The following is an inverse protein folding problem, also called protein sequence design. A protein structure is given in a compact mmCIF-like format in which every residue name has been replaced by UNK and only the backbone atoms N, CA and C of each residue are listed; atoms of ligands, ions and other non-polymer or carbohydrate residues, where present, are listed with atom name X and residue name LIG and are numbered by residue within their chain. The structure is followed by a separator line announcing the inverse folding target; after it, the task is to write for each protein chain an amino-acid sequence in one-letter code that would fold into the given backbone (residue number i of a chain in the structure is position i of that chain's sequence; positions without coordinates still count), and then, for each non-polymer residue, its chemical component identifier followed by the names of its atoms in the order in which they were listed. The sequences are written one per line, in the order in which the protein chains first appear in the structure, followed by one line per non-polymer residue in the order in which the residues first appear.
data_IF_225356343667
#
_entry.id   IF_225356343667
#
_cell.length_a   1.000
_cell.length_b   1.000
_cell.length_c   1.000
_cell.angle_alpha   90.00
_cell.angle_beta   90.00
_cell.angle_gamma   90.00
#
_symmetry.space_group_name_H-M   'P 1'
#
loop_
_entity.id
_entity.type
_entity.pdbx_description
1 polymer ?
#
# COMPACT_ATOMS: atom_id res chain seq x y z
N UNK A 1 30.29 13.06 -1.21
CA UNK A 1 29.84 11.75 -0.97
C UNK A 1 28.74 11.46 -1.59
N UNK A 2 27.60 11.86 -0.79
CA UNK A 2 26.18 11.17 -2.12
C UNK A 2 26.76 11.22 -2.85
N UNK A 3 27.08 11.97 -3.87
CA UNK A 3 27.48 12.15 -5.37
C UNK A 3 28.17 10.74 -6.39
N UNK A 4 29.13 10.54 -5.08
CA UNK A 4 30.19 9.63 -6.20
C UNK A 4 29.24 7.95 -5.33
N UNK A 5 28.62 7.91 -4.35
CA UNK A 5 27.59 6.32 -4.34
C UNK A 5 26.58 6.51 -4.92
N UNK A 6 25.77 7.72 -5.77
CA UNK A 6 25.25 7.58 -6.65
C UNK A 6 25.27 7.50 -8.16
N UNK A 7 26.83 7.88 -8.46
CA UNK A 7 27.55 7.55 -9.87
C UNK A 7 27.64 6.29 -10.13
N UNK A 8 27.46 5.52 -8.79
CA UNK A 8 28.00 4.22 -8.42
C UNK A 8 27.25 3.04 -8.39
N UNK A 9 26.05 3.56 -8.25
CA UNK A 9 25.00 2.39 -8.22
C UNK A 9 24.42 2.07 -9.54
N UNK A 10 23.89 0.78 -9.74
CA UNK A 10 24.05 -0.26 -10.85
C UNK A 10 22.13 -0.08 -11.11
N UNK A 11 21.73 -0.17 -10.28
CA UNK A 11 20.21 -0.86 -9.78
C UNK A 11 19.45 0.91 -9.07
N UNK A 12 17.99 0.61 -9.78
CA UNK A 12 16.91 1.83 -9.07
C UNK A 12 16.63 1.47 -7.56
N UNK A 13 16.64 0.45 -7.40
CA UNK A 13 16.85 -0.35 -6.14
C UNK A 13 18.11 -0.15 -4.73
N UNK A 14 18.95 0.62 -5.40
CA UNK A 14 20.24 0.79 -4.67
C UNK A 14 20.05 2.42 -4.37
N UNK A 15 19.49 3.14 -5.71
CA UNK A 15 19.36 4.72 -5.17
C UNK A 15 18.08 4.60 -4.44
N UNK A 16 17.55 4.20 -4.31
CA UNK A 16 16.15 4.18 -3.19
C UNK A 16 16.69 4.07 -1.91
N UNK A 17 17.78 3.10 -1.71
CA UNK A 17 18.22 2.76 -0.33
C UNK A 17 18.96 4.05 0.11
N UNK A 18 20.00 4.49 -1.13
CA UNK A 18 20.70 5.53 -0.70
C UNK A 18 19.80 6.59 -0.36
N UNK A 19 19.07 7.32 -1.15
CA UNK A 19 17.81 8.46 -0.63
C UNK A 19 17.13 7.91 0.55
N UNK A 20 16.82 6.51 0.48
CA UNK A 20 16.43 6.65 2.22
C UNK A 20 17.41 6.91 3.65
N UNK A 21 18.68 6.32 3.13
CA UNK A 21 19.59 6.43 4.56
C UNK A 21 20.21 8.12 4.02
N UNK A 22 19.80 8.73 3.25
CA UNK A 22 20.64 10.11 3.34
C UNK A 22 19.62 10.74 4.35
N UNK A 23 18.25 10.57 3.71
CA UNK A 23 17.06 11.23 4.53
C UNK A 23 17.23 11.08 6.38
N UNK A 24 17.41 9.76 6.28
CA UNK A 24 17.46 9.11 7.54
C UNK A 24 18.75 10.04 8.63
N UNK A 25 19.81 10.41 7.75
CA UNK A 25 20.84 10.90 8.27
C UNK A 25 20.84 12.46 8.60
N UNK A 26 19.67 13.01 7.45
CA UNK A 26 19.36 14.62 7.96
C UNK A 26 18.87 14.59 8.72
N UNK A 27 17.64 13.35 9.24
CA UNK A 27 16.70 14.01 9.77
C UNK A 27 17.33 13.46 11.45
N UNK A 28 18.42 12.73 11.51
CA UNK A 28 19.54 12.86 12.42
C UNK A 28 20.14 13.86 13.18
N UNK A 29 20.74 14.05 11.84
CA UNK A 29 21.32 15.63 12.16
C UNK A 29 20.45 17.27 12.63
N UNK A 30 19.39 17.17 12.08
CA UNK A 30 18.59 17.83 11.82
C UNK A 30 17.44 17.74 13.81
N UNK A 31 17.44 16.56 14.41
CA UNK A 31 16.94 15.96 15.59
C UNK A 31 15.75 15.58 15.61
N UNK A 32 15.52 15.77 14.01
CA UNK A 32 14.10 15.40 13.50
C UNK A 32 13.99 13.90 13.65
N UNK A 33 13.17 13.24 15.30
CA UNK A 33 12.27 12.48 15.50
C UNK A 33 12.13 11.20 14.18
N UNK A 34 12.69 10.46 13.22
CA UNK A 34 12.22 9.24 12.61
C UNK A 34 11.50 8.73 12.93
N UNK A 35 10.86 8.21 13.33
CA UNK A 35 10.59 6.91 13.87
C UNK A 35 10.38 5.48 13.15
N UNK A 36 12.10 4.77 12.80
CA UNK A 36 11.66 3.77 11.97
C UNK A 36 11.66 2.49 12.90
N UNK A 37 11.37 2.52 14.26
CA UNK A 37 11.16 1.74 14.64
C UNK A 37 9.38 1.35 15.04
N UNK A 38 8.87 -0.52 14.57
CA UNK A 38 7.83 -0.48 14.82
C UNK A 38 8.08 -1.15 16.40
N UNK A 39 7.42 0.26 17.36
CA UNK A 39 7.16 -0.05 18.28
C UNK A 39 6.18 -0.86 18.57
N UNK A 40 6.35 -2.34 18.50
CA UNK A 40 5.97 -3.06 19.25
C UNK A 40 5.21 -2.71 20.82
N UNK A 41 4.77 -1.62 21.11
CA UNK A 41 4.02 -1.83 22.56
C UNK A 41 2.85 -2.40 22.56
N UNK A 42 3.01 -3.67 23.36
CA UNK A 42 1.83 -4.09 24.14
C UNK A 42 0.99 -3.76 24.87
N UNK A 43 0.08 -2.51 24.04
CA UNK A 43 -1.01 -2.04 24.78
C UNK A 43 -2.05 -3.22 24.59
N UNK A 44 -2.13 -3.62 26.02
CA UNK A 44 -3.44 -3.92 26.44
C UNK A 44 -4.73 -3.03 25.54
N UNK A 45 -5.86 -4.10 25.20
CA UNK A 45 -6.95 -3.29 23.90
C UNK A 45 -7.76 -2.48 24.50
N UNK A 46 -7.20 -1.51 25.49
CA UNK A 46 -7.87 -0.64 26.57
C UNK A 46 -9.19 -0.30 25.56
N UNK A 47 -10.50 -0.08 25.79
CA UNK A 47 -11.37 0.16 25.16
C UNK A 47 -11.23 1.55 24.53
N UNK A 48 -10.93 2.29 23.57
CA UNK A 48 -11.08 3.59 22.79
C UNK A 48 -11.73 4.66 23.72
N UNK A 49 -11.32 5.99 24.36
CA UNK A 49 -12.04 6.57 24.69
C UNK A 49 -13.13 7.22 24.30
N UNK A 50 -13.50 7.42 22.74
CA UNK A 50 -14.45 7.54 22.28
C UNK A 50 -15.11 6.17 22.01
N UNK A 51 -15.59 5.10 22.21
CA UNK A 51 -16.03 3.89 22.06
C UNK A 51 -16.56 4.37 23.42
N UNK A 52 -15.96 3.90 24.62
CA UNK A 52 -17.08 4.29 26.23
C UNK A 52 -17.85 5.34 25.86
N UNK A 53 -16.87 6.91 25.37
CA UNK A 53 -17.78 7.44 25.40
C UNK A 53 -19.17 7.49 24.60
N UNK A 54 -18.99 6.69 23.81
CA UNK A 54 -20.37 6.68 23.02
C UNK A 54 -21.63 5.06 23.40
N UNK A 55 -21.01 4.28 24.33
CA UNK A 55 -21.79 2.99 25.06
C UNK A 55 -22.08 3.96 26.21
N UNK A 56 -21.63 4.70 26.81
CA UNK A 56 -22.16 5.34 28.02
C UNK A 56 -23.45 6.31 27.83
N UNK A 57 -22.99 6.92 26.41
CA UNK A 57 -24.45 8.16 25.54
C UNK A 57 -25.57 6.83 25.07
N UNK A 58 -25.38 6.06 24.65
CA UNK A 58 -26.71 5.09 24.46
C UNK A 58 -27.17 4.16 25.45
N UNK A 59 -26.54 4.13 26.90
CA UNK A 59 -26.90 3.26 28.04
C UNK A 59 -27.79 4.19 29.02
N UNK A 60 -26.97 5.81 28.85
CA UNK A 60 -27.92 6.71 29.42
C UNK A 60 -29.50 7.27 28.35
N UNK A 61 -29.44 6.85 27.33
CA UNK A 61 -30.64 6.72 26.70
C UNK A 61 -31.53 5.48 26.72
N UNK A 62 -30.67 4.67 26.96
CA UNK A 62 -31.62 3.36 27.22
C UNK A 62 -32.41 2.88 28.56
N UNK A 63 -31.64 4.22 29.43
CA UNK A 63 -32.03 3.64 31.24
C UNK A 63 -33.45 5.02 31.29
N UNK A 64 -33.14 5.95 30.43
CA UNK A 64 -34.02 6.35 29.78
C UNK A 64 -35.24 6.30 29.67
N UNK A 65 -35.30 5.37 28.65
CA UNK A 65 -36.16 4.72 28.05
C UNK A 65 -37.01 3.38 29.02
N UNK A 66 -36.30 3.00 29.83
CA UNK A 66 -36.76 1.63 30.75
C UNK A 66 -37.34 2.63 31.92
N UNK A 67 -36.96 3.95 32.41
CA UNK A 67 -37.17 4.80 33.76
C UNK A 67 -38.98 5.17 33.09
N UNK A 68 -39.00 5.68 31.81
CA UNK A 68 -39.93 6.17 31.41
C UNK A 68 -41.38 5.09 31.12
N UNK A 69 -40.81 3.76 31.07
CA UNK A 69 -41.94 2.59 31.39
C UNK A 69 -42.40 2.34 32.36
N UNK A 70 -41.74 2.61 33.57
CA UNK A 70 -42.25 2.63 34.72
C UNK A 70 -42.90 3.49 35.83
N UNK A 71 -43.08 4.45 34.91
CA UNK A 71 -44.24 6.30 35.33
C UNK A 71 -45.38 5.45 34.77
N UNK A 72 -46.30 5.66 35.18
CA UNK A 72 -47.89 6.04 34.47
C UNK A 72 -48.09 7.37 34.30
N UNK A 73 -47.00 7.52 33.38
CA UNK A 73 -47.16 8.66 32.11
C UNK A 73 -47.40 7.98 30.74
N UNK A 74 -47.93 8.00 30.20
CA UNK A 74 -48.93 7.52 29.49
C UNK A 74 -48.04 8.49 28.34
N UNK A 75 -46.85 7.91 27.36
CA UNK A 75 -46.21 8.61 26.12
C UNK A 75 -47.36 8.23 24.94
N UNK A 76 -48.01 9.12 25.10
CA UNK A 76 -48.63 8.72 23.68
C UNK A 76 -48.51 9.99 22.58
N UNK A 77 -46.94 10.15 22.85
CA UNK A 77 -46.38 10.90 21.40
C UNK A 77 -45.03 9.94 21.16
N UNK A 78 -45.97 8.99 20.32
CA UNK A 78 -44.82 8.43 19.49
C UNK A 78 -43.77 8.45 18.72
N UNK A 79 -43.71 10.61 18.93
CA UNK A 79 -42.14 11.42 18.07
C UNK A 79 -40.73 11.00 19.05
N UNK A 80 -41.20 10.82 20.59
CA UNK A 80 -40.12 10.61 21.36
C UNK A 80 -39.25 9.40 21.40
N UNK A 81 -40.30 8.55 21.98
CA UNK A 81 -39.79 7.34 21.79
C UNK A 81 -39.02 6.79 20.04
N UNK A 82 -39.47 7.50 18.99
CA UNK A 82 -39.00 7.37 17.64
C UNK A 82 -37.61 7.85 17.47
N UNK A 83 -37.97 9.41 18.16
CA UNK A 83 -36.70 9.95 18.27
C UNK A 83 -35.14 9.44 19.17
N UNK A 84 -35.74 8.70 20.32
CA UNK A 84 -34.81 7.72 21.28
C UNK A 84 -34.31 6.38 20.37
N UNK A 85 -35.16 5.64 19.50
CA UNK A 85 -34.98 4.78 18.91
C UNK A 85 -33.70 5.62 17.41
N UNK A 86 -34.02 6.34 17.20
CA UNK A 86 -33.45 7.29 15.86
C UNK A 86 -32.19 7.47 16.39
N UNK A 87 -31.76 7.82 17.65
CA UNK A 87 -30.47 8.19 18.47
C UNK A 87 -29.56 7.08 18.63
N UNK A 88 -30.29 5.95 19.13
CA UNK A 88 -29.43 4.93 19.52
C UNK A 88 -29.13 4.07 18.00
N UNK A 89 -29.99 4.38 16.94
CA UNK A 89 -29.19 3.46 15.92
C UNK A 89 -28.22 4.72 15.63
N UNK A 90 -28.33 5.63 15.61
CA UNK A 90 -27.11 6.79 14.95
C UNK A 90 -25.80 6.69 15.32
N UNK A 91 -25.97 6.26 16.82
CA UNK A 91 -24.72 6.14 17.72
C UNK A 91 -24.11 4.87 17.30
N UNK A 92 -25.09 3.49 16.84
CA UNK A 92 -24.70 2.62 16.72
C UNK A 92 -23.93 2.34 15.41
N UNK A 93 -24.48 3.36 14.25
CA UNK A 93 -23.38 3.64 13.45
C UNK A 93 -21.99 4.31 13.20
N UNK A 94 -22.47 5.41 14.22
CA UNK A 94 -21.26 5.73 14.37
C UNK A 94 -19.85 5.06 15.37
N UNK A 95 -20.23 4.16 15.65
CA UNK A 95 -19.57 3.19 16.52
C UNK A 95 -19.07 2.38 15.24
N UNK A 96 -19.91 1.72 14.59
CA UNK A 96 -19.52 1.00 13.30
C UNK A 96 -18.49 1.84 12.03
N UNK A 97 -18.83 2.50 12.22
CA UNK A 97 -18.12 3.61 11.47
C UNK A 97 -16.71 4.02 11.80
N UNK A 98 -16.67 4.22 12.90
CA UNK A 98 -15.17 4.97 13.85
C UNK A 98 -13.85 3.14 13.89
N UNK A 99 -15.01 2.04 14.38
CA UNK A 99 -14.21 0.68 14.41
C UNK A 99 -13.50 0.31 13.05
N UNK A 100 -14.27 0.64 11.63
CA UNK A 100 -14.12 0.31 10.51
C UNK A 100 -12.57 1.27 10.00
N UNK A 101 -12.86 2.35 10.45
CA UNK A 101 -11.73 3.38 10.30
C UNK A 101 -10.91 3.05 10.83
N UNK A 102 -10.22 2.79 12.21
CA UNK A 102 -9.17 2.22 12.74
C UNK A 102 -9.13 0.78 12.23
N UNK A 103 -9.62 0.06 11.49
CA UNK A 103 -9.39 -1.02 11.20
C UNK A 103 -8.84 -1.29 9.79
N UNK A 104 -9.15 -0.19 8.59
CA UNK A 104 -8.80 0.43 7.94
C UNK A 104 -7.14 1.21 8.41
N UNK A 105 -7.32 1.81 8.97
CA UNK A 105 -6.04 2.58 9.00
C UNK A 105 -5.00 1.78 9.90
N UNK A 106 -4.83 0.77 10.61
CA UNK A 106 -3.74 -0.29 11.01
C UNK A 106 -3.90 -1.29 9.93
N UNK A 107 -4.66 -1.81 8.93
CA UNK A 107 -4.54 -2.87 8.41
C UNK A 107 -3.31 -1.66 6.97
N UNK A 108 -3.93 -0.65 6.51
CA UNK A 108 -2.74 0.12 5.87
C UNK A 108 -1.34 0.40 6.02
N UNK A 109 -1.84 0.51 7.39
CA UNK A 109 -0.37 0.82 7.98
C UNK A 109 0.26 -0.27 7.80
N UNK A 110 0.01 -1.35 8.56
CA UNK A 110 0.58 -2.84 8.54
C UNK A 110 1.28 -3.16 6.87
N UNK A 111 0.50 -3.04 5.90
CA UNK A 111 0.47 -3.12 4.63
C UNK A 111 1.80 -2.19 4.49
N UNK A 112 2.25 -1.07 4.33
CA UNK A 112 2.82 0.15 4.52
C UNK A 112 4.09 -0.76 4.98
N UNK A 113 4.05 -1.24 6.27
CA UNK A 113 5.51 -1.14 7.02
C UNK A 113 5.62 -3.01 6.43
N UNK A 114 4.81 -3.83 6.77
CA UNK A 114 4.92 -5.22 7.10
C UNK A 114 3.81 -6.30 5.93
N UNK A 115 3.94 -6.08 4.75
CA UNK A 115 3.19 -6.85 4.24
C UNK A 115 2.56 -8.24 4.62
N UNK A 116 4.09 -8.67 4.69
CA UNK A 116 3.31 -10.73 5.15
C UNK A 116 2.80 -10.20 6.58
N UNK A 117 3.12 -9.70 7.69
CA UNK A 117 2.04 -9.31 8.76
C UNK A 117 0.54 -9.57 8.51
N UNK A 118 -0.04 -7.92 7.57
CA UNK A 118 -1.29 -8.19 6.99
C UNK A 118 -1.81 -9.41 6.63
N UNK A 119 -1.28 -10.07 5.45
CA UNK A 119 -1.87 -11.68 4.92
C UNK A 119 -1.85 -12.15 5.61
N UNK A 120 -0.87 -12.97 6.64
CA UNK A 120 -1.10 -13.82 7.85
C UNK A 120 -2.25 -13.49 8.48
N UNK A 121 -2.39 -12.46 9.22
CA UNK A 121 -3.84 -11.67 9.58
C UNK A 121 -5.24 -11.76 9.10
N UNK A 122 -5.17 -12.11 7.69
CA UNK A 122 -6.14 -12.09 6.56
C UNK A 122 -6.58 -13.37 6.31
N UNK A 123 -5.36 -14.56 6.53
CA UNK A 123 -5.36 -15.93 6.09
C UNK A 123 -5.71 -16.63 7.48
N UNK A 124 -6.42 -15.98 8.51
CA UNK A 124 -6.87 -16.52 9.70
C UNK A 124 -8.56 -16.60 9.45
N UNK A 125 -9.40 -17.38 9.38
CA UNK A 125 -9.35 -18.14 10.26
C UNK A 125 -9.28 -20.31 9.80
N UNK A 126 -8.30 -20.60 10.99
CA UNK A 126 -8.53 -21.88 11.19
C UNK A 126 -7.50 -23.04 10.27
N UNK A 127 -6.80 -22.60 9.15
CA UNK A 127 -5.98 -23.34 8.58
C UNK A 127 -5.00 -22.85 8.33
N UNK A 128 -4.20 -22.80 10.14
CA UNK A 128 -2.51 -22.44 10.03
C UNK A 128 -2.07 -24.15 9.05
N UNK A 129 -1.58 -23.77 7.83
CA UNK A 129 -0.69 -25.09 7.47
C UNK A 129 0.13 -25.76 8.23
N UNK A 130 -0.53 -26.60 8.77
CA UNK A 130 0.58 -27.86 9.91
C UNK A 130 1.27 -28.69 9.18
N UNK A 131 0.50 -28.40 7.90
CA UNK A 131 1.53 -29.41 6.55
C UNK A 131 2.86 -29.24 6.25
N UNK A 132 3.81 -30.59 6.74
CA UNK A 132 5.07 -29.64 6.43
C UNK A 132 5.37 -29.19 5.62
N UNK A 133 6.51 -28.37 5.46
CA UNK A 133 7.02 -27.26 4.42
C UNK A 133 7.30 -28.21 3.10
N UNK A 134 6.86 -28.15 2.15
CA UNK A 134 7.52 -28.88 0.88
C UNK A 134 8.59 -28.69 1.08
N UNK A 135 9.55 -29.78 1.16
CA UNK A 135 11.35 -29.97 0.84
C UNK A 135 11.45 -29.09 -0.26
N UNK A 136 12.45 -28.14 -0.13
CA UNK A 136 13.20 -27.57 -0.66
C UNK A 136 13.53 -27.78 -2.03
N UNK A 137 14.26 -29.27 -2.00
CA UNK A 137 14.60 -29.82 -3.33
C UNK A 137 13.59 -30.31 -4.49
N UNK A 138 12.39 -30.93 -3.42
CA UNK A 138 10.97 -31.44 -4.37
C UNK A 138 10.71 -29.86 -5.11
N UNK A 139 10.71 -28.85 -4.66
CA UNK A 139 10.31 -27.71 -4.81
C UNK A 139 11.11 -26.84 -5.99
N UNK A 140 12.34 -27.10 -5.88
CA UNK A 140 13.65 -26.83 -6.60
C UNK A 140 13.48 -27.45 -7.96
N UNK A 141 13.24 -28.86 -8.09
CA UNK A 141 13.15 -30.03 -9.20
C UNK A 141 11.84 -29.73 -9.57
N UNK A 142 10.92 -29.56 -9.06
CA UNK A 142 9.53 -28.99 -9.78
C UNK A 142 9.82 -27.93 -10.70
N UNK A 143 10.25 -26.57 -10.24
CA UNK A 143 10.77 -25.32 -10.53
C UNK A 143 11.27 -25.29 -11.96
N UNK A 144 12.52 -26.34 -12.03
CA UNK A 144 14.11 -26.77 -12.71
C UNK A 144 13.29 -27.36 -13.77
N UNK A 145 12.47 -28.39 -13.67
CA UNK A 145 11.50 -28.73 -14.89
C UNK A 145 10.97 -27.82 -16.00
N UNK A 146 9.98 -27.04 -15.47
CA UNK A 146 9.08 -26.04 -15.89
C UNK A 146 9.84 -24.70 -16.38
N UNK A 147 10.79 -24.32 -15.73
CA UNK A 147 11.89 -22.94 -16.13
C UNK A 147 13.33 -23.16 -17.04
N UNK A 148 14.08 -24.30 -16.88
CA UNK A 148 15.49 -24.70 -16.85
C UNK A 148 15.35 -25.60 -17.82
N UNK A 149 14.48 -26.74 -18.18
CA UNK A 149 14.58 -27.54 -19.13
C UNK A 149 14.34 -26.72 -20.63
N UNK A 150 14.56 -26.66 -21.34
CA UNK A 150 14.69 -25.99 -22.44
C UNK A 150 13.52 -26.90 -23.26
N UNK A 151 12.66 -26.99 -23.04
CA UNK A 151 11.29 -26.96 -24.29
C UNK A 151 11.55 -26.58 -26.17
N UNK A 152 11.85 -27.53 -26.55
CA UNK A 152 11.61 -27.20 -27.98
C UNK A 152 9.83 -26.91 -28.24
N UNK A 153 10.19 -25.43 -28.11
CA UNK A 153 8.23 -25.46 -28.77
C UNK A 153 8.19 -25.64 -30.02
N UNK A 154 7.68 -26.45 -30.66
CA UNK A 154 7.16 -26.19 -32.60
C UNK A 154 6.45 -24.95 -32.29
N UNK A 155 7.28 -24.00 -32.66
CA UNK A 155 6.13 -22.98 -33.06
C UNK A 155 5.34 -23.18 -34.37
N UNK A 156 3.73 -22.72 -34.42
CA UNK A 156 2.81 -23.21 -34.45
C UNK A 156 2.86 -22.72 -36.05
N UNK A 157 2.24 -22.99 -37.13
CA UNK A 157 2.05 -22.27 -38.32
C UNK A 157 1.65 -20.48 -38.77
N UNK A 158 1.36 -20.26 -37.69
CA UNK A 158 0.84 -19.09 -37.30
C UNK A 158 1.92 -17.80 -36.73
N UNK A 159 3.40 -18.59 -36.77
CA UNK A 159 4.51 -17.56 -36.88
C UNK A 159 4.98 -17.42 -38.19
N UNK A 160 4.53 -18.23 -39.30
CA UNK A 160 5.29 -18.03 -40.31
C UNK A 160 3.70 -17.16 -41.16
N UNK A 161 2.62 -17.27 -40.84
CA UNK A 161 1.37 -16.32 -41.23
C UNK A 161 2.22 -14.61 -40.69
N UNK A 162 2.25 -14.66 -39.52
CA UNK A 162 2.18 -13.11 -38.80
C UNK A 162 3.58 -12.64 -39.48
N UNK A 163 4.59 -13.85 -39.56
CA UNK A 163 5.91 -13.00 -40.15
C UNK A 163 5.67 -12.34 -41.28
N UNK A 164 4.96 -13.30 -42.69
CA UNK A 164 4.55 -12.97 -43.81
C UNK A 164 3.69 -11.73 -43.47
N UNK A 165 2.99 -11.33 -42.65
CA UNK A 165 1.83 -10.16 -42.65
C UNK A 165 2.74 -9.12 -42.06
N UNK A 166 3.90 -9.54 -41.43
CA UNK A 166 5.12 -8.50 -40.65
C UNK A 166 5.96 -7.73 -42.05
N UNK A 167 6.13 -8.88 -43.07
CA UNK A 167 7.15 -8.69 -43.93
C UNK A 167 7.43 -7.59 -44.29
N UNK A 168 6.54 -6.92 -44.89
CA UNK A 168 6.11 -5.43 -45.71
C UNK A 168 6.70 -4.26 -44.51
N UNK A 169 6.31 -5.11 -43.29
CA UNK A 169 6.40 -3.56 -41.89
C UNK A 169 7.84 -3.54 -41.95
N UNK A 170 8.11 -2.64 -41.86
CA UNK A 170 9.64 -1.68 -41.49
C UNK A 170 9.99 -1.58 -40.08
N UNK A 171 11.00 -2.05 -39.85
CA UNK A 171 11.47 -2.49 -38.47
C UNK A 171 11.54 -1.06 -37.79
N UNK A 172 10.98 -0.92 -36.73
CA UNK A 172 11.12 0.43 -36.12
C UNK A 172 12.85 1.03 -35.79
N UNK A 173 12.98 1.93 -35.84
CA UNK A 173 14.34 2.69 -36.04
C UNK A 173 14.71 2.48 -34.37
N UNK A 174 15.66 2.15 -34.06
CA UNK A 174 16.09 2.55 -32.88
C UNK A 174 16.03 3.45 -31.58
N UNK A 175 14.48 3.62 -30.99
CA UNK A 175 14.59 4.42 -30.58
C UNK A 175 16.17 5.25 -29.20
N UNK A 176 16.47 6.19 -29.39
CA UNK A 176 17.57 6.80 -28.57
C UNK A 176 17.15 7.60 -27.66
N UNK A 177 16.72 7.45 -26.17
CA UNK A 177 15.74 8.26 -25.32
C UNK A 177 17.17 9.18 -24.85
N UNK A 178 17.38 10.46 -25.19
CA UNK A 178 17.85 11.61 -25.17
C UNK A 178 17.82 11.85 -23.79
N UNK A 179 18.35 12.84 -22.62
CA UNK A 179 17.94 13.49 -21.23
C UNK A 179 17.36 14.76 -21.37
N UNK A 180 17.23 15.69 -23.08
CA UNK A 180 16.14 16.27 -23.15
C UNK A 180 14.65 15.68 -23.23
N UNK A 181 14.54 14.52 -23.67
CA UNK A 181 13.63 13.93 -23.81
C UNK A 181 12.90 13.18 -22.65
N UNK A 182 14.09 13.05 -21.59
CA UNK A 182 13.37 12.80 -20.08
C UNK A 182 12.79 14.14 -19.50
N UNK A 183 13.70 15.27 -19.84
CA UNK A 183 13.32 16.50 -19.18
C UNK A 183 11.97 16.96 -19.54
N UNK A 184 11.97 17.38 -20.82
CA UNK A 184 10.62 17.81 -21.32
C UNK A 184 9.26 16.37 -20.81
N UNK A 185 9.33 15.38 -20.89
CA UNK A 185 8.38 14.51 -20.42
C UNK A 185 7.96 14.89 -18.63
N UNK A 186 9.12 15.02 -18.02
CA UNK A 186 9.28 15.46 -16.42
C UNK A 186 8.23 16.71 -16.55
N UNK A 187 8.60 17.76 -16.96
CA UNK A 187 8.31 18.85 -17.02
C UNK A 187 6.98 18.87 -17.42
N UNK A 188 5.88 18.23 -18.48
CA UNK A 188 4.75 18.27 -18.80
C UNK A 188 4.05 17.33 -17.97
N UNK A 189 4.14 16.30 -16.83
CA UNK A 189 4.05 15.85 -15.84
C UNK A 189 3.05 16.56 -14.68
N UNK A 190 2.08 16.40 -14.34
CA UNK A 190 1.41 17.05 -13.34
C UNK A 190 1.85 16.35 -12.07
N UNK A 191 2.20 18.09 -11.51
CA UNK A 191 2.78 18.06 -9.98
C UNK A 191 2.40 16.82 -9.16
N UNK A 192 1.10 16.48 -9.09
CA UNK A 192 0.41 16.17 -7.79
C UNK A 192 -0.26 15.10 -8.14
N UNK A 193 0.06 14.02 -9.67
CA UNK A 193 -0.42 12.92 -9.72
C UNK A 193 0.23 12.02 -8.81
N UNK A 194 -0.42 10.87 -8.69
CA UNK A 194 -0.45 9.61 -7.71
C UNK A 194 1.16 9.23 -8.16
N UNK A 195 1.71 9.08 -6.67
CA UNK A 195 3.33 8.49 -7.02
C UNK A 195 2.99 6.80 -7.23
N UNK A 196 4.54 6.39 -8.07
CA UNK A 196 4.38 4.94 -8.58
C UNK A 196 5.11 4.67 -7.38
N UNK A 197 5.68 3.34 -7.56
CA UNK A 197 5.59 2.24 -6.60
C UNK A 197 6.91 3.02 -5.94
N UNK A 198 8.04 3.85 -6.34
CA UNK A 198 9.02 4.50 -5.62
C UNK A 198 8.37 5.46 -4.48
N UNK A 199 6.90 6.11 -4.65
CA UNK A 199 6.47 6.73 -3.50
C UNK A 199 7.09 8.33 -4.02
N UNK A 200 7.76 8.62 -5.24
CA UNK A 200 7.66 10.11 -5.86
C UNK A 200 6.92 10.84 -6.32
N UNK A 201 6.62 11.63 -6.47
CA UNK A 201 5.57 12.71 -7.46
C UNK A 201 6.62 13.25 -8.00
N UNK A 202 6.17 13.83 -9.31
CA UNK A 202 6.39 14.53 -10.04
C UNK A 202 7.04 15.82 -9.44
N UNK A 203 6.11 16.47 -8.93
CA UNK A 203 6.63 17.52 -8.03
C UNK A 203 8.60 17.58 -7.74
N UNK A 204 8.87 16.49 -6.91
CA UNK A 204 10.24 16.43 -6.62
C UNK A 204 11.08 16.04 -8.03
N UNK A 205 10.54 15.32 -8.87
CA UNK A 205 11.24 14.81 -10.22
C UNK A 205 11.44 16.21 -10.81
N UNK A 206 10.72 17.39 -10.60
CA UNK A 206 11.29 18.43 -11.17
C UNK A 206 12.11 19.42 -10.71
N UNK A 207 12.19 18.96 -9.16
CA UNK A 207 12.84 19.84 -8.18
C UNK A 207 14.63 19.45 -8.40
N UNK A 208 14.42 17.88 -9.10
CA UNK A 208 16.00 17.22 -8.95
C UNK A 208 16.43 17.58 -10.26
N UNK A 209 16.52 18.66 -11.29
CA UNK A 209 17.42 18.62 -12.16
C UNK A 209 18.94 17.69 -12.69
N UNK A 210 19.55 17.92 -11.73
CA UNK A 210 20.69 16.68 -11.67
C UNK A 210 20.70 15.44 -11.53
N UNK A 211 19.76 14.88 -11.09
CA UNK A 211 18.98 13.56 -11.24
C UNK A 211 18.75 13.10 -12.98
N UNK A 212 17.98 14.07 -13.83
CA UNK A 212 17.50 13.90 -14.97
C UNK A 212 18.97 13.07 -16.17
N UNK A 213 20.05 13.41 -15.64
CA UNK A 213 21.13 12.87 -16.54
C UNK A 213 21.11 10.92 -16.55
N UNK A 214 21.07 10.56 -14.65
CA UNK A 214 21.26 9.30 -14.10
C UNK A 214 19.87 8.24 -14.74
N UNK A 215 18.57 8.73 -14.69
CA UNK A 215 17.41 7.89 -15.50
C UNK A 215 17.89 7.83 -17.17
N UNK A 216 18.30 8.85 -17.80
CA UNK A 216 18.30 8.41 -18.96
C UNK A 216 19.58 7.44 -18.98
N UNK A 217 20.65 7.50 -18.33
CA UNK A 217 21.77 6.48 -18.36
C UNK A 217 21.54 4.92 -17.89
N UNK A 218 20.61 4.92 -17.50
CA UNK A 218 20.06 3.97 -17.22
C UNK A 218 18.94 3.03 -17.83
N UNK A 219 17.96 3.97 -18.50
CA UNK A 219 17.08 3.64 -19.66
C UNK A 219 18.02 2.79 -20.67
N UNK A 220 19.15 3.35 -20.94
CA UNK A 220 19.87 2.83 -22.23
C UNK A 220 20.74 1.59 -22.06
N UNK A 221 20.36 1.12 -20.82
CA UNK A 221 21.01 -0.15 -20.50
C UNK A 221 20.34 -1.41 -20.06
N UNK A 222 19.19 -1.61 -20.32
CA UNK A 222 18.27 -2.51 -20.05
C UNK A 222 17.74 -2.32 -22.02
#
# INVERSE_FOLDING_TARGET
MLVTYLEASRYLCETDSIFIGAALAVCRIIGAKISTAGRATGHSSAIPAWRRRIEERIANCAHRQVAFAGTNVSLSQPDITQKLKQRIAAWGKRIRRYTERSTRFNQNRLFQSDQKRLYESLERPMVSGTGPAPNQADTVAFWRGLWSEPVNHSEGLWTEVVASQCAGITAMDPVTITPDDVAEAVRRAPNWKSPGLDGLHHYWLKGFMALHNTYCLKSSND
#
